data_IF_653948892829
#
_entry.id   IF_653948892829
#
_cell.length_a   1.000
_cell.length_b   1.000
_cell.length_c   1.000
_cell.angle_alpha   90.00
_cell.angle_beta   90.00
_cell.angle_gamma   90.00
#
_symmetry.space_group_name_H-M   'P 1'
#
loop_
_entity.id
_entity.type
_entity.pdbx_description
1 polymer ?
#
# COMPACT_ATOMS: atom_id res chain seq x y z
N UNK A 1 5.80 -7.63 -5.12
CA UNK A 1 7.29 -7.12 -5.67
C UNK A 1 6.71 -7.02 -7.16
N UNK A 2 7.25 -5.79 -7.37
CA UNK A 2 7.69 -5.40 -9.16
C UNK A 2 8.29 -6.08 -9.53
N UNK A 3 7.95 -7.01 -10.52
CA UNK A 3 8.91 -8.10 -11.38
C UNK A 3 9.36 -7.40 -12.41
N UNK A 4 10.99 -7.08 -12.06
CA UNK A 4 12.09 -6.32 -12.95
C UNK A 4 12.36 -7.57 -14.18
N UNK A 5 12.16 -8.46 -14.38
CA UNK A 5 12.61 -9.59 -15.02
C UNK A 5 11.05 -9.06 -16.41
N UNK A 6 11.93 -9.31 -17.31
CA UNK A 6 10.71 -8.81 -18.65
C UNK A 6 10.10 -9.64 -18.94
N UNK A 7 8.51 -9.67 -19.56
CA UNK A 7 7.73 -10.61 -20.04
C UNK A 7 8.27 -11.38 -21.17
N UNK A 8 8.55 -10.35 -22.42
CA UNK A 8 8.71 -10.89 -23.61
C UNK A 8 10.45 -11.27 -23.45
N UNK A 9 10.51 -12.52 -24.45
CA UNK A 9 11.88 -12.92 -24.18
C UNK A 9 12.69 -12.29 -24.77
N UNK A 10 12.78 -11.25 -25.80
CA UNK A 10 13.86 -10.62 -26.67
C UNK A 10 14.33 -9.48 -25.46
N UNK A 11 13.14 -8.81 -24.87
CA UNK A 11 13.47 -7.82 -23.80
C UNK A 11 14.46 -8.65 -22.49
N UNK A 12 13.68 -10.01 -21.99
CA UNK A 12 14.79 -10.74 -21.32
C UNK A 12 15.87 -10.88 -21.75
N UNK A 13 16.06 -11.13 -22.85
CA UNK A 13 17.51 -11.54 -23.72
C UNK A 13 18.57 -10.35 -23.04
N UNK A 14 18.20 -8.96 -23.49
CA UNK A 14 18.64 -7.43 -23.32
C UNK A 14 19.08 -7.41 -22.14
N UNK A 15 18.20 -7.88 -21.23
CA UNK A 15 18.05 -7.45 -20.00
C UNK A 15 19.04 -8.72 -19.08
N UNK A 16 19.20 -9.53 -19.72
CA UNK A 16 19.91 -10.70 -18.80
C UNK A 16 21.06 -10.59 -19.28
N UNK A 17 21.53 -10.25 -20.10
CA UNK A 17 23.14 -9.63 -21.30
C UNK A 17 23.73 -8.53 -20.51
N UNK A 18 22.88 -7.83 -20.58
CA UNK A 18 23.10 -6.18 -19.41
C UNK A 18 23.47 -6.58 -17.96
N UNK A 19 22.59 -7.23 -17.39
CA UNK A 19 23.34 -8.08 -16.04
C UNK A 19 24.63 -8.76 -15.92
N UNK A 20 24.26 -9.68 -16.82
CA UNK A 20 25.76 -10.13 -16.99
C UNK A 20 27.27 -9.71 -17.27
N UNK A 21 27.22 -8.42 -18.12
CA UNK A 21 28.22 -7.66 -18.69
C UNK A 21 28.11 -6.65 -17.64
N UNK A 22 27.47 -6.44 -16.55
CA UNK A 22 27.49 -4.92 -15.49
C UNK A 22 28.51 -6.08 -14.17
N UNK A 23 28.03 -7.31 -13.79
CA UNK A 23 28.41 -7.95 -13.20
C UNK A 23 29.78 -8.31 -13.35
N UNK A 24 29.99 -8.88 -14.64
CA UNK A 24 31.23 -8.93 -15.04
C UNK A 24 32.38 -8.33 -14.67
N UNK A 25 32.31 -6.70 -15.09
CA UNK A 25 32.89 -5.81 -14.95
C UNK A 25 33.39 -5.59 -13.22
N UNK A 26 32.61 -5.91 -12.46
CA UNK A 26 32.75 -5.14 -10.96
C UNK A 26 32.00 -6.23 -9.83
N UNK A 27 31.57 -7.31 -10.60
CA UNK A 27 31.07 -7.88 -9.08
C UNK A 27 31.18 -7.63 -7.58
N UNK A 28 32.66 -7.47 -7.01
CA UNK A 28 32.23 -6.79 -5.48
C UNK A 28 31.35 -5.62 -5.66
N UNK A 29 31.28 -5.27 -6.73
CA UNK A 29 30.38 -3.50 -6.20
C UNK A 29 29.06 -4.13 -6.20
N UNK A 30 28.34 -5.19 -6.33
CA UNK A 30 27.26 -5.89 -6.24
C UNK A 30 26.99 -6.40 -5.28
N UNK A 31 28.33 -6.48 -4.26
CA UNK A 31 28.37 -7.78 -3.31
C UNK A 31 28.12 -9.09 -3.62
N UNK A 32 28.94 -9.37 -4.90
CA UNK A 32 28.54 -10.83 -5.39
C UNK A 32 30.39 -11.17 -5.48
N UNK A 33 30.51 -12.63 -6.59
CA UNK A 33 32.13 -12.72 -6.26
C UNK A 33 32.38 -12.97 -7.72
N UNK A 34 33.44 -13.34 -8.28
CA UNK A 34 33.93 -13.69 -9.80
C UNK A 34 33.18 -14.97 -9.84
N UNK A 35 32.86 -16.14 -9.12
CA UNK A 35 32.14 -17.36 -9.65
C UNK A 35 31.06 -16.83 -9.97
N UNK A 36 30.38 -16.04 -9.27
CA UNK A 36 28.73 -15.32 -9.70
C UNK A 36 28.92 -14.75 -10.40
N UNK A 37 29.29 -14.45 -11.38
CA UNK A 37 29.01 -13.19 -12.26
C UNK A 37 29.46 -14.38 -13.74
N UNK A 38 30.34 -15.39 -13.33
CA UNK A 38 30.86 -16.14 -14.76
C UNK A 38 29.29 -17.27 -14.73
N UNK A 39 28.42 -17.49 -13.54
CA UNK A 39 27.46 -18.49 -13.62
C UNK A 39 26.22 -17.38 -14.48
N UNK A 40 26.07 -16.32 -14.07
CA UNK A 40 24.87 -15.56 -14.67
C UNK A 40 25.35 -15.46 -16.25
N UNK A 41 26.67 -15.20 -16.83
CA UNK A 41 27.35 -15.23 -18.28
C UNK A 41 26.68 -16.33 -18.73
N UNK A 42 27.20 -17.73 -18.62
CA UNK A 42 26.74 -18.95 -19.06
C UNK A 42 25.35 -18.75 -19.16
N UNK A 43 24.27 -18.63 -17.82
CA UNK A 43 22.70 -18.29 -18.41
C UNK A 43 22.63 -17.48 -19.46
N UNK A 44 22.99 -16.35 -19.35
CA UNK A 44 22.55 -15.76 -20.37
C UNK A 44 22.99 -16.21 -21.63
N UNK A 45 24.01 -16.20 -22.04
CA UNK A 45 24.68 -17.24 -23.07
C UNK A 45 23.67 -18.13 -23.88
N UNK A 46 23.54 -19.24 -22.78
CA UNK A 46 22.47 -20.06 -22.87
C UNK A 46 20.99 -19.84 -23.30
N UNK A 47 20.63 -18.82 -22.86
CA UNK A 47 19.32 -18.64 -23.34
C UNK A 47 19.71 -17.71 -24.48
N UNK A 48 20.92 -16.83 -25.34
CA UNK A 48 20.56 -16.93 -26.63
C UNK A 48 20.63 -17.79 -27.34
N UNK A 49 21.71 -18.44 -27.40
CA UNK A 49 21.62 -19.71 -28.22
C UNK A 49 20.05 -20.34 -28.48
N UNK A 50 19.91 -20.83 -27.46
CA UNK A 50 18.18 -21.32 -27.20
C UNK A 50 17.17 -20.50 -27.70
N UNK A 51 17.39 -19.11 -27.28
CA UNK A 51 16.66 -18.03 -28.04
C UNK A 51 16.47 -17.98 -29.71
N UNK A 52 17.87 -17.87 -30.36
CA UNK A 52 18.05 -17.95 -31.54
C UNK A 52 17.63 -19.36 -32.76
N UNK A 53 17.82 -20.29 -31.63
CA UNK A 53 17.85 -21.64 -32.22
C UNK A 53 15.77 -21.66 -32.75
N UNK A 54 15.21 -21.12 -31.83
CA UNK A 54 14.09 -20.96 -31.35
C UNK A 54 13.14 -20.13 -32.37
N UNK A 55 13.72 -18.63 -32.55
CA UNK A 55 13.53 -17.91 -33.58
C UNK A 55 13.79 -17.90 -34.99
N UNK A 56 15.02 -18.31 -35.32
CA UNK A 56 15.36 -18.91 -36.86
C UNK A 56 14.17 -20.20 -37.25
N UNK A 57 13.94 -19.36 -38.98
CA UNK A 57 13.03 -20.18 -39.47
C UNK A 57 13.19 -21.88 -40.12
N UNK A 58 14.82 -22.03 -40.12
CA UNK A 58 15.39 -23.15 -40.46
C UNK A 58 15.44 -24.06 -39.27
N UNK A 59 15.62 -23.51 -38.28
CA UNK A 59 16.03 -24.60 -36.64
C UNK A 59 14.64 -24.29 -36.08
N UNK A 60 14.00 -23.85 -36.21
CA UNK A 60 12.25 -23.66 -35.04
C UNK A 60 11.76 -25.16 -35.37
N UNK A 61 11.48 -25.62 -33.98
CA UNK A 61 11.29 -27.15 -33.75
C UNK A 61 10.18 -26.55 -32.71
N UNK A 62 9.37 -27.87 -32.32
CA UNK A 62 8.39 -27.53 -30.93
C UNK A 62 9.31 -28.24 -29.70
N UNK A 63 10.29 -28.67 -30.22
CA UNK A 63 11.52 -29.17 -29.44
C UNK A 63 12.89 -27.94 -29.06
N UNK A 64 12.88 -26.84 -30.16
CA UNK A 64 14.39 -25.66 -29.95
C UNK A 64 13.42 -24.72 -29.07
N UNK A 65 11.89 -24.83 -29.26
CA UNK A 65 11.14 -23.70 -28.18
C UNK A 65 10.70 -24.27 -26.89
N UNK A 66 10.50 -25.39 -26.40
CA UNK A 66 10.68 -26.40 -25.45
C UNK A 66 12.03 -25.82 -24.72
N UNK A 67 12.63 -26.11 -25.45
CA UNK A 67 14.38 -26.07 -24.99
C UNK A 67 14.66 -24.52 -24.74
N UNK A 68 14.15 -23.44 -25.35
CA UNK A 68 14.47 -22.20 -25.20
C UNK A 68 13.40 -22.00 -23.93
N UNK A 69 12.29 -22.48 -23.47
CA UNK A 69 11.42 -22.00 -22.32
C UNK A 69 12.18 -23.07 -21.31
N UNK A 70 13.20 -24.01 -21.44
CA UNK A 70 13.55 -23.87 -19.96
C UNK A 70 14.68 -23.70 -19.61
N UNK A 71 16.08 -23.16 -21.00
CA UNK A 71 16.53 -22.47 -21.13
C UNK A 71 16.01 -20.79 -19.96
N UNK A 72 15.21 -20.13 -20.43
CA UNK A 72 14.83 -19.20 -19.71
C UNK A 72 14.66 -19.37 -18.16
N UNK A 73 13.66 -20.36 -18.18
CA UNK A 73 13.12 -21.02 -16.60
C UNK A 73 14.68 -21.05 -15.85
N UNK A 74 15.71 -22.04 -16.15
CA UNK A 74 17.30 -21.84 -15.76
C UNK A 74 17.23 -20.31 -15.28
N UNK A 75 17.89 -19.46 -16.30
CA UNK A 75 18.65 -18.38 -16.07
C UNK A 75 18.03 -17.61 -15.24
N UNK A 76 16.08 -17.83 -15.28
CA UNK A 76 15.06 -16.64 -14.06
C UNK A 76 15.71 -17.12 -12.96
N UNK A 77 15.83 -18.54 -12.42
CA UNK A 77 16.08 -19.31 -11.22
C UNK A 77 17.66 -19.25 -10.64
N UNK A 78 18.40 -19.47 -11.45
CA UNK A 78 20.24 -18.42 -11.14
C UNK A 78 19.59 -16.69 -10.55
N UNK A 79 19.30 -16.26 -11.70
CA UNK A 79 19.53 -14.57 -11.35
C UNK A 79 19.03 -14.17 -10.52
N UNK A 80 17.36 -14.75 -10.15
CA UNK A 80 16.43 -14.02 -9.02
C UNK A 80 16.95 -14.09 -7.74
N UNK A 81 17.73 -15.12 -7.14
CA UNK A 81 18.88 -14.55 -5.85
C UNK A 81 20.00 -13.37 -5.77
N UNK A 82 20.33 -13.47 -7.04
CA UNK A 82 21.43 -12.41 -6.90
C UNK A 82 20.43 -10.75 -7.08
N UNK A 83 19.67 -10.78 -7.79
CA UNK A 83 18.57 -9.86 -8.26
C UNK A 83 18.45 -9.35 -6.35
N UNK A 84 17.43 -10.08 -6.07
CA UNK A 84 16.97 -10.06 -4.57
C UNK A 84 18.57 -9.71 -3.51
N UNK A 85 19.43 -9.85 -3.80
CA UNK A 85 20.74 -9.56 -2.99
C UNK A 85 21.12 -8.16 -3.30
N UNK A 86 21.26 -8.13 -4.41
CA UNK A 86 21.72 -6.60 -5.07
C UNK A 86 20.43 -5.78 -4.41
N UNK A 87 19.46 -5.93 -4.43
CA UNK A 87 18.31 -4.82 -3.97
C UNK A 87 18.60 -4.56 -2.12
N UNK A 88 18.71 -6.03 -2.15
CA UNK A 88 18.80 -5.66 -0.64
C UNK A 88 20.05 -4.83 0.18
N UNK A 89 21.46 -5.12 -0.59
CA UNK A 89 22.78 -4.68 -0.51
C UNK A 89 22.18 -3.08 0.02
N UNK A 90 22.46 -2.59 0.94
CA UNK A 90 22.94 -0.94 1.30
C UNK A 90 24.17 -0.72 1.05
N UNK A 91 25.31 -1.29 0.11
CA UNK A 91 26.61 -0.32 -0.01
C UNK A 91 26.20 -0.13 -1.83
N UNK A 92 25.17 -0.80 -1.99
CA UNK A 92 24.80 -0.72 -3.92
C UNK A 92 24.48 0.57 -3.63
N UNK A 93 24.88 1.40 -4.67
CA UNK A 93 23.59 2.77 -5.29
C UNK A 93 22.66 2.47 -6.14
N UNK A 94 21.82 3.43 -5.84
CA UNK A 94 20.15 3.58 -6.17
C UNK A 94 20.82 3.27 -7.59
N UNK A 95 21.59 4.23 -8.32
CA UNK A 95 21.78 3.86 -9.32
C UNK A 95 22.80 2.61 -9.95
N UNK A 96 23.40 2.28 -9.30
CA UNK A 96 23.90 0.82 -9.59
C UNK A 96 23.09 -0.22 -9.89
N UNK A 97 21.89 -0.07 -8.48
CA UNK A 97 20.64 -0.91 -9.03
C UNK A 97 19.81 -0.89 -9.76
N UNK A 98 19.48 0.67 -10.62
CA UNK A 98 18.89 0.61 -11.86
C UNK A 98 19.56 0.33 -13.04
N UNK A 99 21.15 0.58 -13.25
CA UNK A 99 21.62 0.26 -14.07
C UNK A 99 21.79 -1.20 -14.25
N UNK A 100 22.21 -2.13 -13.57
CA UNK A 100 21.94 -3.44 -13.42
C UNK A 100 20.50 -3.86 -14.00
N UNK A 101 19.46 -3.26 -13.85
CA UNK A 101 18.23 -3.26 -14.35
C UNK A 101 17.73 -3.84 -12.89
N UNK A 102 17.30 -3.96 -11.60
CA UNK A 102 16.95 -4.29 -10.35
C UNK A 102 15.91 -2.99 -10.02
N UNK A 103 15.01 -3.20 -9.93
CA UNK A 103 14.09 -2.00 -9.48
C UNK A 103 14.56 -1.66 -8.15
N UNK A 104 14.93 -0.49 -7.82
CA UNK A 104 15.08 -0.35 -6.47
C UNK A 104 13.71 0.04 -5.45
N UNK A 105 13.62 -0.13 -4.76
CA UNK A 105 12.64 0.09 -3.54
C UNK A 105 12.44 1.27 -2.61
N UNK A 106 10.88 1.54 -3.35
CA UNK A 106 10.68 3.01 -2.54
C UNK A 106 11.03 3.32 -1.45
N UNK A 107 11.73 3.75 -1.01
CA UNK A 107 11.96 4.32 1.02
C UNK A 107 10.91 5.69 1.40
N UNK A 108 10.36 5.86 0.12
CA UNK A 108 9.43 6.83 0.79
C UNK A 108 7.77 6.23 0.20
N UNK A 109 7.14 6.45 1.25
CA UNK A 109 5.63 6.09 1.79
C UNK A 109 5.13 6.62 1.11
N UNK A 110 4.37 6.25 0.33
CA UNK A 110 3.08 6.70 -0.76
C UNK A 110 2.12 7.56 0.35
N UNK A 111 1.97 8.85 0.33
CA UNK A 111 0.78 9.29 1.29
C UNK A 111 -0.26 8.98 1.23
N UNK A 112 -1.05 8.72 2.11
CA UNK A 112 -2.31 8.12 2.06
C UNK A 112 -3.01 9.52 1.98
N UNK A 113 -4.23 9.89 1.19
CA UNK A 113 -4.70 11.18 1.01
C UNK A 113 -5.79 11.51 2.06
N UNK A 114 -6.40 12.82 2.07
CA UNK A 114 -7.25 12.65 3.30
C UNK A 114 -8.60 12.17 2.42
N UNK A 115 -9.38 11.76 4.26
CA UNK A 115 -10.73 10.95 3.55
C UNK A 115 -11.97 11.70 2.98
N UNK A 116 -12.02 11.84 1.55
CA UNK A 116 -13.19 12.65 1.32
C UNK A 116 -14.60 12.69 1.61
N UNK A 117 -14.74 11.20 1.67
CA UNK A 117 -16.65 11.19 2.51
C UNK A 117 -17.02 11.68 3.38
N UNK A 118 -18.04 12.39 3.82
CA UNK A 118 -18.25 12.39 5.15
C UNK A 118 -18.76 11.29 6.38
N UNK A 119 -18.85 11.52 6.87
CA UNK A 119 -19.27 10.07 7.71
C UNK A 119 -20.81 10.77 8.40
N UNK A 120 -21.88 9.35 8.52
CA UNK A 120 -23.18 9.59 9.24
C UNK A 120 -23.81 9.01 10.34
N UNK A 121 -24.33 9.59 11.38
CA UNK A 121 -24.04 9.21 12.90
C UNK A 121 -25.69 8.99 12.45
N UNK A 122 -25.70 7.65 13.06
CA UNK A 122 -27.19 7.09 13.53
C UNK A 122 -27.11 6.62 15.01
N UNK A 123 -27.90 7.42 15.74
CA UNK A 123 -28.72 6.54 16.98
C UNK A 123 -28.89 5.10 16.80
N UNK A 124 -28.88 4.34 17.46
CA UNK A 124 -28.73 3.25 17.29
C UNK A 124 -30.02 2.81 19.02
N UNK A 125 -29.76 2.99 19.51
CA UNK A 125 -29.98 3.39 21.07
C UNK A 125 -29.73 4.20 21.65
N UNK A 126 -30.97 4.86 22.70
CA UNK A 126 -31.22 5.79 23.41
C UNK A 126 -31.56 5.12 24.84
N UNK A 127 -30.69 4.47 26.03
CA UNK A 127 -30.67 4.26 27.39
C UNK A 127 -30.78 5.48 28.16
N UNK A 128 -31.03 5.32 29.44
CA UNK A 128 -30.98 6.48 30.58
C UNK A 128 -29.51 7.33 30.61
N UNK A 129 -29.06 8.14 30.36
CA UNK A 129 -27.93 9.06 30.31
C UNK A 129 -26.66 7.72 29.37
N UNK A 130 -27.07 7.38 28.17
CA UNK A 130 -26.28 6.38 27.52
C UNK A 130 -26.83 6.77 25.64
N UNK A 131 -25.99 7.22 25.00
CA UNK A 131 -26.18 7.26 23.59
C UNK A 131 -25.19 6.04 22.82
N UNK A 132 -25.85 5.13 22.11
CA UNK A 132 -25.18 3.90 21.15
C UNK A 132 -25.16 4.74 19.95
N UNK A 133 -24.34 5.15 19.33
CA UNK A 133 -23.75 5.57 17.97
C UNK A 133 -23.07 4.29 16.76
N UNK A 134 -23.97 4.72 15.76
CA UNK A 134 -23.38 4.00 14.50
C UNK A 134 -22.80 4.81 13.76
N UNK A 135 -21.49 4.91 13.10
CA UNK A 135 -21.10 6.13 12.41
C UNK A 135 -20.41 5.00 11.24
N UNK A 136 -20.85 5.57 10.07
CA UNK A 136 -20.91 4.90 8.60
C UNK A 136 -20.41 6.11 7.33
N UNK A 137 -20.10 5.21 6.59
CA UNK A 137 -19.88 6.39 5.11
C UNK A 137 -20.81 7.25 4.80
N UNK A 138 -20.95 8.28 4.33
CA UNK A 138 -22.06 9.00 3.73
C UNK A 138 -22.49 7.48 2.12
N UNK A 139 -23.48 7.15 1.76
CA UNK A 139 -23.64 6.45 0.90
C UNK A 139 -23.20 5.09 0.80
N UNK A 140 -22.48 4.81 1.57
CA UNK A 140 -22.54 3.43 1.34
C UNK A 140 -23.40 2.12 1.98
N UNK A 141 -22.97 1.21 2.02
CA UNK A 141 -24.39 -0.17 1.90
C UNK A 141 -23.71 -1.08 3.04
N UNK A 142 -22.37 -0.49 3.76
CA UNK A 142 -21.59 -1.34 4.72
C UNK A 142 -21.03 0.03 5.68
N UNK A 143 -20.71 -0.98 7.03
CA UNK A 143 -20.22 -0.08 8.23
C UNK A 143 -18.79 0.00 7.92
N UNK A 144 -17.89 -0.45 7.01
CA UNK A 144 -16.58 -0.25 6.96
C UNK A 144 -16.08 0.99 6.96
N UNK A 145 -15.42 1.60 7.59
CA UNK A 145 -14.44 2.81 6.89
C UNK A 145 -14.18 2.78 5.74
N UNK A 146 -13.95 4.08 5.04
CA UNK A 146 -13.55 4.65 3.64
C UNK A 146 -11.93 3.93 4.07
N UNK A 147 -11.14 3.34 2.20
CA UNK A 147 -10.11 3.11 2.37
C UNK A 147 -8.71 4.21 3.21
N UNK A 148 -7.85 3.38 3.68
CA UNK A 148 -7.20 4.36 4.32
C UNK A 148 -7.16 5.08 5.71
N UNK A 149 -8.63 5.13 6.25
CA UNK A 149 -9.11 5.73 7.51
C UNK A 149 -8.80 4.63 8.54
N UNK A 150 -8.30 5.06 9.74
CA UNK A 150 -8.44 4.04 10.93
C UNK A 150 -8.46 4.69 12.01
N UNK A 151 -8.99 5.51 11.99
CA UNK A 151 -10.07 6.57 13.13
C UNK A 151 -10.85 7.36 12.50
N UNK A 152 -12.38 7.17 13.90
CA UNK A 152 -13.29 8.26 14.21
C UNK A 152 -13.30 9.31 14.79
N UNK A 153 -12.79 10.58 14.56
CA UNK A 153 -12.58 11.45 15.78
C UNK A 153 -14.40 11.93 15.86
N UNK A 154 -14.70 12.00 16.81
CA UNK A 154 -15.99 12.33 17.27
C UNK A 154 -16.25 13.54 18.57
N UNK A 155 -16.96 14.45 17.92
CA UNK A 155 -16.86 15.82 18.80
C UNK A 155 -18.55 16.05 19.31
N UNK A 156 -18.88 16.76 19.97
CA UNK A 156 -20.25 17.00 20.88
C UNK A 156 -20.29 17.98 21.76
N UNK A 157 -21.10 18.90 21.84
CA UNK A 157 -21.99 19.72 22.76
C UNK A 157 -23.25 19.14 23.56
N UNK A 158 -23.55 19.14 24.74
CA UNK A 158 -24.46 19.40 25.20
C UNK A 158 -25.02 20.62 25.94
N UNK A 159 -26.37 21.00 25.62
CA UNK A 159 -26.62 21.96 25.94
C UNK A 159 -28.52 22.02 25.91
N UNK A 160 -29.05 23.17 25.95
CA UNK A 160 -30.75 23.81 25.91
C UNK A 160 -30.79 23.85 24.27
N UNK A 161 -29.47 24.32 23.02
CA UNK A 161 -29.65 25.04 22.03
C UNK A 161 -28.67 23.83 21.01
N UNK A 162 -29.33 23.43 20.14
CA UNK A 162 -28.93 22.91 19.44
C UNK A 162 -27.72 23.63 18.50
N UNK A 163 -26.46 23.13 18.25
CA UNK A 163 -25.28 23.53 18.13
C UNK A 163 -25.93 23.84 16.35
N UNK A 164 -25.19 24.38 15.53
CA UNK A 164 -25.34 24.89 14.08
C UNK A 164 -24.33 24.66 13.18
N UNK A 165 -22.91 24.84 13.89
CA UNK A 165 -21.49 24.41 13.71
C UNK A 165 -20.59 23.48 14.03
N UNK A 166 -20.26 22.60 13.41
CA UNK A 166 -19.08 21.63 14.37
C UNK A 166 -17.86 22.37 14.95
N UNK A 167 -17.49 23.92 14.44
CA UNK A 167 -16.84 24.54 15.26
C UNK A 167 -17.23 24.74 16.87
N UNK A 168 -18.52 24.71 16.75
CA UNK A 168 -18.98 24.76 18.49
C UNK A 168 -18.85 23.15 19.34
N UNK A 169 -18.38 22.36 18.57
CA UNK A 169 -18.38 20.92 19.48
C UNK A 169 -17.21 20.80 19.80
N UNK A 170 -16.96 19.92 20.90
CA UNK A 170 -15.81 20.01 21.58
C UNK A 170 -15.34 18.58 21.02
N UNK A 171 -13.76 18.20 20.59
CA UNK A 171 -13.74 16.77 20.16
C UNK A 171 -13.58 16.21 21.52
N UNK A 172 -14.12 14.83 21.56
CA UNK A 172 -14.45 14.23 22.41
C UNK A 172 -13.40 12.59 22.59
N UNK A 173 -12.97 12.41 21.88
CA UNK A 173 -12.44 11.10 21.24
C UNK A 173 -12.29 11.03 19.56
N UNK A 174 -10.70 9.90 19.73
CA UNK A 174 -10.74 9.09 18.43
C UNK A 174 -11.19 7.70 18.90
N UNK A 175 -11.82 7.05 18.25
CA UNK A 175 -12.56 5.20 18.26
C UNK A 175 -12.14 4.52 16.91
N UNK A 176 -11.69 3.57 17.52
CA UNK A 176 -11.08 2.68 16.07
C UNK A 176 -12.28 2.58 15.38
N UNK A 177 -13.59 1.79 15.80
CA UNK A 177 -14.49 1.14 15.42
C UNK A 177 -16.18 1.23 16.18
N UNK A 178 -16.80 1.28 15.29
CA UNK A 178 -18.36 1.66 16.20
C UNK A 178 -19.29 0.00 16.32
N UNK A 179 -19.84 0.33 17.18
CA UNK A 179 -20.76 1.27 17.45
C UNK A 179 -19.93 2.24 18.59
N UNK A 180 -19.66 3.57 18.98
CA UNK A 180 -19.77 3.98 20.22
C UNK A 180 -20.70 4.50 21.06
N UNK A 181 -19.93 4.11 22.62
CA UNK A 181 -21.30 4.36 23.40
C UNK A 181 -20.70 5.70 24.21
N UNK A 182 -21.53 6.62 24.25
CA UNK A 182 -21.22 7.87 24.82
C UNK A 182 -22.17 8.23 26.28
N UNK A 183 -21.77 8.16 27.62
CA UNK A 183 -22.25 8.34 28.74
C UNK A 183 -22.50 10.03 28.76
N UNK A 184 -23.50 10.24 29.94
CA UNK A 184 -23.70 11.38 30.29
C UNK A 184 -23.77 11.95 31.70
N UNK A 185 -24.38 13.14 32.45
CA UNK A 185 -24.27 13.18 33.76
C UNK A 185 -25.81 13.13 33.62
N UNK A 186 -26.63 12.84 35.13
CA UNK A 186 -27.59 13.39 35.39
C UNK A 186 -28.18 14.63 35.45
N UNK A 187 -27.27 15.53 35.21
CA UNK A 187 -27.49 16.94 35.26
C UNK A 187 -27.79 17.26 33.59
N UNK A 188 -27.52 16.31 32.66
CA UNK A 188 -27.28 15.87 30.92
C UNK A 188 -29.12 15.83 30.86
N UNK A 189 -29.90 15.26 31.67
CA UNK A 189 -30.93 14.80 31.56
C UNK A 189 -31.83 15.43 30.53
N UNK A 190 -32.98 15.49 29.47
CA UNK A 190 -33.69 16.34 28.87
C UNK A 190 -32.83 17.57 27.88
N UNK A 191 -31.65 17.64 28.08
CA UNK A 191 -30.99 18.26 27.38
C UNK A 191 -30.36 17.54 26.07
N UNK A 192 -30.40 18.66 25.14
CA UNK A 192 -30.09 18.09 23.53
C UNK A 192 -28.45 17.54 23.54
N UNK A 193 -27.76 16.83 22.71
CA UNK A 193 -26.77 16.53 22.48
C UNK A 193 -26.68 16.63 20.70
N UNK A 194 -25.68 17.39 20.47
CA UNK A 194 -25.44 17.79 19.01
C UNK A 194 -23.86 17.21 19.17
N UNK A 195 -23.85 16.03 17.73
CA UNK A 195 -22.87 15.41 17.73
C UNK A 195 -22.12 15.51 16.73
N UNK A 196 -21.17 15.77 15.65
CA UNK A 196 -20.25 15.57 14.60
C UNK A 196 -18.99 14.57 14.54
N UNK A 197 -18.62 13.98 13.36
CA UNK A 197 -17.46 13.06 13.54
C UNK A 197 -17.07 13.24 11.83
N UNK A 198 -15.76 12.73 11.61
CA UNK A 198 -14.98 12.40 11.19
C UNK A 198 -13.91 11.42 10.70
N UNK A 199 -13.84 11.07 9.45
CA UNK A 199 -12.83 9.67 9.63
C UNK A 199 -11.25 10.66 9.70
N UNK A 200 -10.23 10.01 9.80
CA UNK A 200 -9.33 9.73 9.87
C UNK A 200 -7.84 9.17 9.35
N UNK A 201 -7.03 9.30 8.80
CA UNK A 201 -6.19 8.28 8.18
C UNK A 201 -5.44 8.40 9.17
N UNK A 202 -4.47 7.14 9.12
CA UNK A 202 -2.97 6.80 9.92
C UNK A 202 -2.14 7.98 9.50
N UNK A 203 -1.08 8.63 10.56
CA UNK A 203 -0.16 9.16 10.05
C UNK A 203 1.01 7.78 10.27
N UNK A 204 1.75 8.02 8.81
CA UNK A 204 2.62 7.54 8.25
C UNK A 204 4.12 7.50 8.68
N UNK A 205 5.06 7.01 8.74
CA UNK A 205 6.74 7.26 9.46
C UNK A 205 6.57 8.74 8.92
N UNK A 206 6.54 9.62 10.13
CA UNK A 206 6.77 10.95 10.42
C UNK A 206 5.78 11.68 9.62
N UNK A 207 4.45 11.13 9.08
CA UNK A 207 3.14 12.08 8.23
C UNK A 207 2.40 12.78 9.53
N UNK A 208 1.60 13.51 9.31
CA UNK A 208 0.25 13.95 9.88
C UNK A 208 -1.04 13.29 9.54
N UNK A 209 -1.32 12.84 10.48
CA UNK A 209 -2.58 11.65 10.25
C UNK A 209 -3.80 12.94 9.45
N UNK A 210 -4.36 13.00 8.79
CA UNK A 210 -5.52 14.15 8.17
C UNK A 210 -6.48 13.83 8.20
N UNK A 211 -7.51 14.50 8.13
CA UNK A 211 -8.53 14.61 8.69
C UNK A 211 -9.97 15.22 7.43
N UNK A 212 -10.59 14.15 7.42
CA UNK A 212 -11.55 14.34 6.08
C UNK A 212 -12.75 15.38 6.64
N UNK A 213 -13.67 15.55 6.02
CA UNK A 213 -15.22 16.63 6.03
C UNK A 213 -15.69 16.16 7.67
N UNK A 214 -15.94 16.67 8.36
CA UNK A 214 -17.08 16.78 9.17
C UNK A 214 -18.40 16.07 8.76
N UNK A 215 -19.19 15.28 9.18
CA UNK A 215 -20.81 15.00 8.99
C UNK A 215 -21.41 15.87 9.12
N UNK A 216 -22.80 16.20 8.65
CA UNK A 216 -24.14 16.83 9.22
C UNK A 216 -23.80 16.57 10.55
N UNK A 217 -24.36 17.68 11.56
CA UNK A 217 -24.59 17.67 12.44
C UNK A 217 -25.93 16.67 13.19
N UNK A 218 -25.85 15.80 14.22
CA UNK A 218 -26.81 14.66 14.47
C UNK A 218 -27.32 14.99 15.88
N UNK A 219 -28.41 15.62 15.95
CA UNK A 219 -28.67 15.83 17.92
C UNK A 219 -30.01 14.94 18.13
N UNK A 220 -29.72 14.53 19.23
CA UNK A 220 -30.76 13.30 20.26
C UNK A 220 -30.66 13.94 21.70
N UNK A 221 -32.01 13.97 22.06
CA UNK A 221 -31.94 14.57 23.53
C UNK A 221 -31.74 13.47 24.51
N UNK A 222 -30.85 13.68 25.41
CA UNK A 222 -30.55 12.98 26.79
C UNK A 222 -31.65 12.25 27.36
N UNK A 223 -31.76 10.65 27.57
CA UNK A 223 -33.14 10.47 28.49
C UNK A 223 -32.79 9.98 29.57
#
# INVERSE_FOLDING_TARGET
MANYIPAPDSSFLSWILNFATLLALNPALFGLTAPDAVLVDAQATAFDIALTAATDPATRTPVTVAAKDASRASAESIVRPYAVAISLNPAVTNGDKVAIGVTVRSTTPTPIPAPVTPPVIALLSAFPLVHQLQITPLGASNKAKPAGCVSIELARTVGTVVATDPAQLSIIGQYGKTPLIQSFSADDQGKICTYAARFRTQSGPGGVSQAGPWSALADFVVM
#
